data_IF_478834771798
#
_entry.id   IF_478834771798
#
_cell.length_a   1.000
_cell.length_b   1.000
_cell.length_c   1.000
_cell.angle_alpha   90.00
_cell.angle_beta   90.00
_cell.angle_gamma   90.00
#
_symmetry.space_group_name_H-M   'P 1'
#
loop_
_entity.id
_entity.type
_entity.pdbx_description
1 polymer ?
2 branched ?
3 non-polymer ?
4 non-polymer ?
5 water ?
#
# COMPACT_ATOMS: atom_id res chain seq x y z
N UNK A 5 -25.05 -6.72 10.11
CA UNK A 5 -23.83 -7.56 9.86
C UNK A 5 -22.56 -6.85 10.34
N UNK A 6 -22.16 -7.12 11.59
CA UNK A 6 -21.03 -6.38 12.17
C UNK A 6 -19.73 -7.11 11.83
N UNK A 7 -18.67 -6.35 11.47
CA UNK A 7 -17.40 -6.97 11.14
C UNK A 7 -16.41 -6.58 12.24
N UNK A 8 -16.01 -7.55 13.06
CA UNK A 8 -15.02 -7.37 14.12
C UNK A 8 -13.69 -7.91 13.57
N UNK A 9 -12.60 -7.12 13.72
CA UNK A 9 -11.27 -7.61 13.33
C UNK A 9 -10.38 -7.62 14.55
N UNK A 10 -9.52 -8.62 14.65
CA UNK A 10 -8.45 -8.63 15.64
C UNK A 10 -7.17 -9.00 14.88
N UNK A 11 -6.12 -8.17 15.00
CA UNK A 11 -4.92 -8.41 14.22
C UNK A 11 -4.23 -9.69 14.72
N UNK A 12 -3.46 -10.33 13.80
CA UNK A 12 -2.74 -11.55 14.17
C UNK A 12 -1.51 -11.32 15.02
N UNK A 13 -1.03 -10.07 15.07
CA UNK A 13 0.25 -9.77 15.73
C UNK A 13 0.29 -8.26 15.97
N UNK A 14 1.30 -7.83 16.73
CA UNK A 14 1.46 -6.41 16.99
C UNK A 14 1.87 -5.70 15.69
N UNK A 15 1.51 -4.42 15.61
CA UNK A 15 1.86 -3.54 14.50
C UNK A 15 2.71 -2.39 15.02
N UNK A 16 3.90 -2.26 14.44
CA UNK A 16 4.79 -1.12 14.73
C UNK A 16 4.74 -0.27 13.47
N UNK A 17 4.13 0.93 13.55
CA UNK A 17 3.90 1.67 12.30
C UNK A 17 5.15 1.88 11.45
N UNK A 18 6.26 2.17 12.13
CA UNK A 18 7.50 2.48 11.38
C UNK A 18 7.90 1.27 10.52
N UNK A 19 7.60 0.04 11.02
CA UNK A 19 7.93 -1.18 10.28
C UNK A 19 6.86 -1.58 9.30
N UNK A 20 5.59 -1.23 9.58
CA UNK A 20 4.46 -1.81 8.86
C UNK A 20 3.93 -0.91 7.74
N UNK A 21 3.88 0.42 7.96
CA UNK A 21 3.17 1.32 7.06
C UNK A 21 4.19 2.15 6.30
N UNK A 22 4.39 1.81 5.01
CA UNK A 22 5.23 2.63 4.13
C UNK A 22 4.35 3.48 3.20
N UNK A 23 5.02 4.26 2.33
CA UNK A 23 4.30 5.03 1.33
C UNK A 23 5.00 4.79 -0.03
N UNK A 24 4.20 4.78 -1.09
CA UNK A 24 4.77 4.90 -2.43
C UNK A 24 5.33 6.33 -2.57
N UNK A 25 6.30 6.48 -3.48
CA UNK A 25 6.93 7.78 -3.69
C UNK A 25 7.40 7.89 -5.12
N UNK A 26 7.30 9.11 -5.66
CA UNK A 26 7.68 9.35 -7.06
C UNK A 26 8.82 10.38 -7.07
N UNK A 27 9.84 10.14 -6.23
CA UNK A 27 10.84 11.18 -6.00
C UNK A 27 11.58 11.58 -7.28
N UNK A 28 11.73 10.69 -8.25
CA UNK A 28 12.43 11.05 -9.50
C UNK A 28 11.64 12.08 -10.33
N UNK A 29 10.38 12.34 -9.97
CA UNK A 29 9.62 13.38 -10.65
C UNK A 29 9.96 14.75 -10.12
N UNK A 30 10.79 14.84 -9.05
CA UNK A 30 10.92 16.10 -8.34
C UNK A 30 12.41 16.46 -8.15
N UNK A 31 12.69 17.76 -7.96
CA UNK A 31 14.02 18.18 -7.54
C UNK A 31 14.35 17.60 -6.17
N UNK A 32 15.65 17.40 -5.84
CA UNK A 32 16.05 17.01 -4.48
C UNK A 32 15.51 17.96 -3.41
N UNK A 33 15.49 19.26 -3.68
CA UNK A 33 14.94 20.15 -2.67
C UNK A 33 13.50 19.74 -2.35
N UNK A 34 12.73 19.48 -3.40
CA UNK A 34 11.31 19.18 -3.20
C UNK A 34 11.15 17.81 -2.56
N UNK A 35 11.88 16.80 -3.03
CA UNK A 35 11.69 15.46 -2.45
C UNK A 35 12.21 15.40 -1.02
N UNK A 36 13.25 16.19 -0.68
CA UNK A 36 13.68 16.19 0.71
C UNK A 36 12.59 16.78 1.61
N UNK A 37 11.81 17.74 1.10
CA UNK A 37 10.72 18.27 1.90
C UNK A 37 9.62 17.22 2.07
N UNK A 38 9.36 16.42 1.02
CA UNK A 38 8.42 15.31 1.16
C UNK A 38 8.90 14.35 2.23
N UNK A 39 10.22 14.08 2.25
CA UNK A 39 10.75 13.13 3.23
C UNK A 39 10.62 13.72 4.64
N UNK A 40 10.84 15.04 4.80
CA UNK A 40 10.61 15.63 6.11
C UNK A 40 9.20 15.31 6.61
N UNK A 41 8.21 15.49 5.74
CA UNK A 41 6.82 15.24 6.13
C UNK A 41 6.60 13.76 6.44
N UNK A 42 7.25 12.85 5.68
CA UNK A 42 7.09 11.42 5.98
C UNK A 42 7.68 11.10 7.36
N UNK A 43 8.89 11.62 7.64
CA UNK A 43 9.52 11.35 8.94
C UNK A 43 8.70 11.92 10.12
N UNK A 44 8.01 13.03 9.88
CA UNK A 44 7.17 13.63 10.91
C UNK A 44 6.02 12.69 11.32
N UNK A 45 5.63 11.74 10.45
CA UNK A 45 4.63 10.72 10.73
C UNK A 45 5.24 9.53 11.48
N UNK A 46 6.57 9.47 11.61
CA UNK A 46 7.21 8.32 12.27
C UNK A 46 7.36 7.13 11.33
N UNK A 47 7.36 7.40 10.00
CA UNK A 47 7.45 6.33 9.02
C UNK A 47 8.78 6.41 8.28
N UNK A 48 9.18 5.30 7.67
CA UNK A 48 10.50 5.27 7.00
C UNK A 48 10.52 4.40 5.75
N UNK A 49 9.47 3.60 5.46
CA UNK A 49 9.51 2.75 4.27
C UNK A 49 8.93 3.48 3.06
N UNK A 50 9.64 3.39 1.91
CA UNK A 50 9.17 3.98 0.66
C UNK A 50 9.28 2.94 -0.46
N UNK A 51 8.33 3.03 -1.41
CA UNK A 51 8.38 2.21 -2.61
C UNK A 51 8.42 3.13 -3.82
N UNK A 52 9.41 2.86 -4.70
CA UNK A 52 9.67 3.77 -5.82
C UNK A 52 9.59 3.00 -7.14
N UNK A 53 9.02 3.69 -8.15
CA UNK A 53 8.91 3.09 -9.48
C UNK A 53 10.11 3.45 -10.36
N UNK A 54 10.65 2.45 -11.07
CA UNK A 54 11.65 2.66 -12.13
C UNK A 54 11.12 2.07 -13.44
N UNK A 55 11.33 2.83 -14.51
CA UNK A 55 10.86 2.46 -15.84
C UNK A 55 12.09 2.18 -16.69
N UNK A 56 12.25 0.92 -17.13
CA UNK A 56 13.46 0.54 -17.86
C UNK A 56 13.72 1.46 -19.07
N UNK A 57 12.67 1.87 -19.80
CA UNK A 57 12.88 2.65 -21.02
C UNK A 57 13.32 4.08 -20.71
N UNK A 58 13.29 4.48 -19.43
CA UNK A 58 13.82 5.79 -19.02
C UNK A 58 15.26 5.66 -18.51
N UNK A 59 15.61 4.49 -17.94
CA UNK A 59 16.94 4.19 -17.38
C UNK A 59 17.94 3.82 -18.46
N UNK A 60 17.47 3.07 -19.47
CA UNK A 60 18.36 2.58 -20.52
C UNK A 60 17.72 3.00 -21.83
N UNK A 61 18.25 4.07 -22.42
CA UNK A 61 17.59 4.75 -23.53
C UNK A 61 18.00 4.21 -24.89
N UNK A 62 19.08 3.42 -24.89
CA UNK A 62 19.51 2.63 -26.03
C UNK A 62 20.29 1.46 -25.43
N UNK A 63 20.53 0.41 -26.21
CA UNK A 63 21.19 -0.76 -25.62
C UNK A 63 22.52 -0.36 -24.97
N UNK A 64 22.68 -0.71 -23.67
CA UNK A 64 23.88 -0.39 -22.87
C UNK A 64 24.16 1.09 -22.72
N UNK A 65 23.15 1.96 -22.93
CA UNK A 65 23.34 3.40 -22.77
C UNK A 65 22.33 3.87 -21.71
N UNK A 66 22.83 4.40 -20.60
CA UNK A 66 21.97 4.64 -19.42
C UNK A 66 21.93 6.10 -19.00
N UNK A 67 20.86 6.40 -18.22
CA UNK A 67 20.64 7.73 -17.64
C UNK A 67 20.49 7.48 -16.15
N UNK A 68 21.60 7.45 -15.41
CA UNK A 68 21.60 7.04 -14.01
C UNK A 68 21.86 8.19 -13.04
N UNK A 69 22.20 9.40 -13.51
CA UNK A 69 22.64 10.43 -12.55
C UNK A 69 21.59 10.77 -11.48
N UNK A 70 20.32 10.90 -11.90
CA UNK A 70 19.27 11.31 -10.97
C UNK A 70 18.96 10.21 -9.98
N UNK A 71 19.04 8.97 -10.46
CA UNK A 71 18.81 7.82 -9.59
C UNK A 71 19.98 7.66 -8.61
N UNK A 72 21.22 7.87 -9.11
CA UNK A 72 22.38 7.80 -8.22
C UNK A 72 22.21 8.79 -7.05
N UNK A 73 21.82 10.03 -7.37
CA UNK A 73 21.67 11.06 -6.34
C UNK A 73 20.50 10.69 -5.41
N UNK A 74 19.41 10.16 -5.97
CA UNK A 74 18.24 9.79 -5.13
C UNK A 74 18.65 8.70 -4.13
N UNK A 75 19.34 7.65 -4.59
CA UNK A 75 19.72 6.57 -3.67
C UNK A 75 20.62 7.12 -2.56
N UNK A 76 21.59 8.00 -2.92
CA UNK A 76 22.43 8.62 -1.89
C UNK A 76 21.55 9.37 -0.88
N UNK A 77 20.57 10.15 -1.36
CA UNK A 77 19.72 10.92 -0.48
C UNK A 77 18.90 9.98 0.42
N UNK A 78 18.32 8.92 -0.16
CA UNK A 78 17.50 8.02 0.66
C UNK A 78 18.35 7.40 1.76
N UNK A 79 19.60 7.04 1.46
CA UNK A 79 20.49 6.49 2.47
C UNK A 79 20.83 7.54 3.55
N UNK A 80 21.10 8.78 3.12
CA UNK A 80 21.44 9.86 4.06
C UNK A 80 20.25 10.16 4.99
N UNK A 81 19.02 10.06 4.47
CA UNK A 81 17.81 10.33 5.26
C UNK A 81 17.33 9.07 6.03
N UNK A 82 18.08 7.96 5.91
CA UNK A 82 17.81 6.73 6.65
C UNK A 82 16.41 6.18 6.34
N UNK A 83 15.99 6.25 5.08
CA UNK A 83 14.78 5.56 4.67
C UNK A 83 15.10 4.14 4.21
N UNK A 84 14.08 3.29 4.28
CA UNK A 84 14.17 1.92 3.79
C UNK A 84 13.39 1.87 2.50
N UNK A 85 14.03 1.39 1.43
CA UNK A 85 13.42 1.53 0.09
C UNK A 85 13.25 0.17 -0.57
N UNK A 86 12.09 0.01 -1.25
CA UNK A 86 11.90 -1.04 -2.24
C UNK A 86 11.71 -0.34 -3.58
N UNK A 87 12.52 -0.73 -4.59
CA UNK A 87 12.36 -0.21 -5.95
C UNK A 87 11.83 -1.33 -6.84
N UNK A 88 10.88 -1.00 -7.73
CA UNK A 88 10.50 -1.99 -8.75
C UNK A 88 10.92 -1.48 -10.13
N UNK A 89 11.31 -2.40 -11.00
CA UNK A 89 11.63 -2.05 -12.39
C UNK A 89 10.52 -2.63 -13.28
N UNK A 90 9.98 -1.78 -14.15
CA UNK A 90 8.91 -2.25 -15.02
C UNK A 90 9.11 -1.70 -16.43
N UNK A 91 8.48 -2.40 -17.37
CA UNK A 91 8.47 -1.96 -18.77
C UNK A 91 9.71 -2.46 -19.51
N UNK A 92 9.60 -2.54 -20.84
CA UNK A 92 10.74 -2.95 -21.67
C UNK A 92 11.45 -1.73 -22.25
N UNK A 93 12.79 -1.77 -22.19
CA UNK A 93 13.59 -0.86 -23.04
C UNK A 93 13.27 -1.09 -24.52
N UNK A 94 13.43 -0.05 -25.35
CA UNK A 94 13.03 -0.13 -26.76
C UNK A 94 13.77 -1.27 -27.47
N UNK A 95 15.04 -1.51 -27.13
CA UNK A 95 15.85 -2.48 -27.89
C UNK A 95 15.41 -3.93 -27.64
N UNK A 96 14.56 -4.18 -26.59
CA UNK A 96 14.29 -5.53 -26.14
C UNK A 96 12.78 -5.85 -26.15
N UNK A 97 11.94 -4.85 -26.45
CA UNK A 97 10.49 -4.98 -26.30
C UNK A 97 9.95 -6.06 -27.26
N UNK A 98 8.85 -6.73 -26.85
CA UNK A 98 8.07 -7.60 -27.74
C UNK A 98 6.98 -6.81 -28.47
N UNK A 99 6.91 -5.48 -28.26
CA UNK A 99 5.87 -4.66 -28.90
C UNK A 99 5.98 -4.80 -30.41
N UNK A 100 4.85 -4.85 -31.16
CA UNK A 100 4.96 -4.68 -32.60
C UNK A 100 5.43 -3.26 -32.94
N UNK A 101 6.03 -3.09 -34.14
CA UNK A 101 6.64 -1.83 -34.54
C UNK A 101 5.65 -0.65 -34.39
N UNK A 102 4.36 -0.86 -34.69
CA UNK A 102 3.35 0.21 -34.76
C UNK A 102 2.73 0.53 -33.39
N UNK A 103 2.96 -0.27 -32.33
CA UNK A 103 2.28 -0.02 -31.07
C UNK A 103 2.66 1.35 -30.54
N UNK A 104 1.69 2.15 -30.03
CA UNK A 104 2.02 3.36 -29.29
C UNK A 104 2.45 3.13 -27.84
N UNK A 105 2.43 1.87 -27.37
CA UNK A 105 2.73 1.56 -25.98
C UNK A 105 3.98 0.67 -25.91
N UNK A 106 5.10 1.14 -26.47
CA UNK A 106 6.25 0.25 -26.69
C UNK A 106 6.76 -0.42 -25.40
N UNK A 107 6.68 0.27 -24.26
CA UNK A 107 7.26 -0.30 -23.05
C UNK A 107 6.25 -1.17 -22.29
N UNK A 108 4.99 -1.26 -22.74
CA UNK A 108 3.97 -2.01 -22.00
C UNK A 108 3.93 -3.48 -22.42
N UNK A 109 4.94 -3.92 -23.17
CA UNK A 109 5.08 -5.31 -23.56
C UNK A 109 6.28 -5.86 -22.79
N UNK A 110 6.29 -7.18 -22.51
CA UNK A 110 7.40 -7.80 -21.81
C UNK A 110 8.64 -7.94 -22.71
N UNK A 111 9.82 -8.17 -22.10
CA UNK A 111 11.07 -8.27 -22.86
C UNK A 111 11.12 -9.56 -23.66
N UNK A 112 11.81 -9.52 -24.82
CA UNK A 112 11.92 -10.70 -25.67
C UNK A 112 12.71 -11.77 -24.93
N UNK A 113 13.60 -11.35 -24.03
CA UNK A 113 14.49 -12.28 -23.34
C UNK A 113 14.54 -11.90 -21.88
N UNK A 114 13.94 -12.71 -20.97
CA UNK A 114 13.87 -12.33 -19.56
C UNK A 114 15.26 -12.18 -18.93
N UNK A 115 16.27 -12.88 -19.46
CA UNK A 115 17.61 -12.81 -18.89
C UNK A 115 18.16 -11.40 -19.06
N UNK A 116 17.82 -10.73 -20.18
CA UNK A 116 18.32 -9.37 -20.37
C UNK A 116 17.80 -8.45 -19.25
N UNK A 117 16.50 -8.54 -18.97
CA UNK A 117 15.90 -7.79 -17.84
C UNK A 117 16.59 -8.18 -16.52
N UNK A 118 16.74 -9.48 -16.27
CA UNK A 118 17.36 -9.95 -15.03
C UNK A 118 18.73 -9.30 -14.80
N UNK A 119 19.52 -9.16 -15.89
CA UNK A 119 20.85 -8.56 -15.77
C UNK A 119 20.76 -7.09 -15.35
N UNK A 120 19.70 -6.38 -15.78
CA UNK A 120 19.55 -4.99 -15.34
C UNK A 120 19.18 -4.92 -13.85
N UNK A 121 18.33 -5.84 -13.37
CA UNK A 121 18.04 -5.78 -11.94
C UNK A 121 19.29 -6.12 -11.13
N UNK A 122 20.11 -7.04 -11.64
CA UNK A 122 21.38 -7.33 -10.93
C UNK A 122 22.31 -6.11 -10.94
N UNK A 123 22.34 -5.39 -12.08
CA UNK A 123 23.21 -4.22 -12.19
C UNK A 123 22.74 -3.14 -11.21
N UNK A 124 21.42 -2.97 -11.08
CA UNK A 124 20.89 -1.97 -10.14
C UNK A 124 21.21 -2.37 -8.68
N UNK A 125 21.00 -3.63 -8.35
CA UNK A 125 21.22 -4.06 -6.96
C UNK A 125 22.71 -3.92 -6.61
N UNK A 126 23.61 -4.25 -7.58
CA UNK A 126 25.04 -4.11 -7.30
C UNK A 126 25.43 -2.63 -7.14
N UNK A 127 24.81 -1.77 -7.97
CA UNK A 127 25.13 -0.34 -7.94
C UNK A 127 24.61 0.31 -6.64
N UNK A 128 23.49 -0.22 -6.12
CA UNK A 128 22.78 0.44 -5.01
C UNK A 128 22.61 -0.55 -3.86
N UNK A 129 23.70 -0.91 -3.15
CA UNK A 129 23.60 -1.88 -2.05
C UNK A 129 22.74 -1.43 -0.87
N UNK A 130 22.48 -0.11 -0.75
CA UNK A 130 21.67 0.38 0.36
C UNK A 130 20.17 0.07 0.19
N UNK A 131 19.72 -0.28 -1.02
CA UNK A 131 18.31 -0.53 -1.24
C UNK A 131 17.88 -1.78 -0.48
N UNK A 132 16.69 -1.72 0.19
CA UNK A 132 16.34 -2.83 1.06
C UNK A 132 15.74 -4.00 0.31
N UNK A 133 15.03 -3.76 -0.81
CA UNK A 133 14.41 -4.89 -1.50
C UNK A 133 14.19 -4.49 -2.96
N UNK A 134 14.15 -5.51 -3.84
CA UNK A 134 13.97 -5.26 -5.27
C UNK A 134 12.72 -6.00 -5.73
N UNK A 135 11.92 -5.31 -6.56
CA UNK A 135 10.64 -5.85 -7.01
C UNK A 135 10.61 -5.95 -8.54
N UNK A 136 10.04 -7.08 -9.01
CA UNK A 136 10.15 -7.46 -10.43
C UNK A 136 8.86 -7.17 -11.19
N UNK A 137 8.89 -6.11 -12.04
CA UNK A 137 7.74 -5.70 -12.84
C UNK A 137 6.63 -5.13 -11.95
N UNK A 138 5.46 -4.91 -12.56
CA UNK A 138 4.32 -4.34 -11.84
C UNK A 138 3.05 -4.80 -12.56
N UNK A 139 2.02 -5.19 -11.76
CA UNK A 139 0.68 -5.53 -12.23
C UNK A 139 0.71 -6.26 -13.57
N UNK A 140 1.38 -7.44 -13.68
CA UNK A 140 1.42 -8.17 -14.94
C UNK A 140 0.06 -8.77 -15.33
N UNK A 141 -0.89 -8.73 -14.40
CA UNK A 141 -2.25 -9.19 -14.70
C UNK A 141 -3.09 -8.08 -15.37
N UNK A 142 -2.52 -6.87 -15.56
CA UNK A 142 -3.25 -5.75 -16.16
C UNK A 142 -2.65 -5.48 -17.54
N UNK A 143 -3.54 -5.28 -18.54
CA UNK A 143 -3.11 -5.13 -19.94
C UNK A 143 -2.11 -3.98 -20.02
N UNK A 144 -2.36 -2.87 -19.30
CA UNK A 144 -1.51 -1.69 -19.41
C UNK A 144 -0.08 -1.90 -18.94
N UNK A 145 0.23 -3.01 -18.26
CA UNK A 145 1.62 -3.31 -17.91
C UNK A 145 2.18 -4.54 -18.66
N UNK A 146 1.32 -5.32 -19.34
CA UNK A 146 1.82 -6.53 -19.98
C UNK A 146 0.88 -6.84 -21.13
N UNK A 147 1.28 -6.37 -22.31
CA UNK A 147 0.44 -6.58 -23.50
C UNK A 147 0.97 -7.75 -24.31
N UNK A 148 0.15 -8.39 -25.17
CA UNK A 148 -1.24 -8.02 -25.40
C UNK A 148 -2.27 -8.74 -24.51
N UNK A 149 -1.80 -9.67 -23.68
CA UNK A 149 -2.64 -10.47 -22.80
C UNK A 149 -1.78 -10.98 -21.64
N UNK A 150 -2.46 -11.18 -20.48
CA UNK A 150 -1.73 -11.69 -19.33
C UNK A 150 -1.14 -13.07 -19.65
N UNK A 151 0.06 -13.32 -19.12
CA UNK A 151 0.83 -14.49 -19.47
C UNK A 151 1.53 -15.03 -18.23
N UNK A 152 0.86 -15.86 -17.41
CA UNK A 152 1.49 -16.36 -16.20
C UNK A 152 2.84 -17.04 -16.46
N UNK A 153 2.93 -17.86 -17.53
CA UNK A 153 4.19 -18.57 -17.78
C UNK A 153 5.32 -17.57 -18.07
N UNK A 154 5.00 -16.53 -18.86
CA UNK A 154 5.96 -15.50 -19.22
C UNK A 154 6.43 -14.71 -17.99
N UNK A 155 5.46 -14.36 -17.13
CA UNK A 155 5.83 -13.64 -15.90
C UNK A 155 6.65 -14.54 -14.99
N UNK A 156 6.26 -15.81 -14.86
CA UNK A 156 7.02 -16.74 -14.01
C UNK A 156 8.49 -16.85 -14.47
N UNK A 157 8.71 -16.92 -15.80
CA UNK A 157 10.06 -17.01 -16.34
C UNK A 157 10.83 -15.74 -16.02
N UNK A 158 10.15 -14.58 -16.15
CA UNK A 158 10.81 -13.31 -15.85
C UNK A 158 11.20 -13.24 -14.36
N UNK A 159 10.24 -13.64 -13.50
CA UNK A 159 10.50 -13.59 -12.07
C UNK A 159 11.65 -14.56 -11.70
N UNK A 160 11.63 -15.80 -12.25
CA UNK A 160 12.70 -16.74 -11.98
C UNK A 160 14.06 -16.17 -12.40
N UNK A 161 14.18 -15.66 -13.64
CA UNK A 161 15.50 -15.19 -14.09
C UNK A 161 15.99 -14.06 -13.16
N UNK A 162 15.05 -13.16 -12.81
CA UNK A 162 15.38 -12.00 -12.00
C UNK A 162 15.80 -12.42 -10.59
N UNK A 163 15.08 -13.39 -10.03
CA UNK A 163 15.37 -13.85 -8.66
C UNK A 163 16.78 -14.44 -8.60
N UNK A 164 17.11 -15.26 -9.61
CA UNK A 164 18.43 -15.90 -9.63
C UNK A 164 19.51 -14.82 -9.73
N UNK A 165 19.32 -13.83 -10.61
CA UNK A 165 20.32 -12.77 -10.83
C UNK A 165 20.50 -11.89 -9.58
N UNK A 166 19.36 -11.55 -8.92
CA UNK A 166 19.43 -10.69 -7.75
C UNK A 166 20.12 -11.40 -6.59
N UNK A 167 19.89 -12.70 -6.47
CA UNK A 167 20.48 -13.48 -5.38
C UNK A 167 21.97 -13.73 -5.60
N UNK A 168 22.41 -13.75 -6.88
CA UNK A 168 23.84 -13.84 -7.16
C UNK A 168 24.54 -12.58 -6.63
N UNK A 169 23.88 -11.42 -6.74
CA UNK A 169 24.41 -10.17 -6.21
C UNK A 169 24.40 -10.20 -4.67
N UNK A 170 23.25 -10.58 -4.09
CA UNK A 170 23.12 -10.53 -2.64
C UNK A 170 22.11 -11.62 -2.27
N UNK A 171 22.61 -12.78 -1.82
CA UNK A 171 21.72 -13.91 -1.54
C UNK A 171 20.78 -13.67 -0.37
N UNK A 172 21.06 -12.65 0.45
CA UNK A 172 20.20 -12.41 1.61
C UNK A 172 19.08 -11.41 1.32
N UNK A 173 19.18 -10.63 0.22
CA UNK A 173 18.28 -9.51 0.03
C UNK A 173 16.92 -9.98 -0.49
N UNK A 174 15.78 -9.50 0.08
CA UNK A 174 14.48 -9.88 -0.44
C UNK A 174 14.30 -9.61 -1.93
N UNK A 175 13.60 -10.54 -2.57
CA UNK A 175 13.11 -10.40 -3.93
C UNK A 175 11.60 -10.35 -3.83
N UNK A 176 11.03 -9.27 -4.36
CA UNK A 176 9.58 -9.10 -4.25
C UNK A 176 8.98 -9.32 -5.64
N UNK A 177 7.97 -10.18 -5.71
CA UNK A 177 7.27 -10.36 -6.97
C UNK A 177 6.40 -9.13 -7.25
N UNK A 178 6.03 -8.94 -8.52
CA UNK A 178 5.23 -7.78 -8.91
C UNK A 178 3.98 -7.62 -8.05
N UNK A 179 3.65 -6.33 -7.74
CA UNK A 179 2.36 -6.06 -7.11
C UNK A 179 1.28 -6.42 -8.13
N UNK A 180 0.40 -7.37 -7.78
CA UNK A 180 -0.66 -7.74 -8.71
C UNK A 180 -1.79 -6.72 -8.62
N UNK A 181 -2.37 -6.35 -9.75
CA UNK A 181 -3.50 -5.41 -9.71
C UNK A 181 -4.66 -6.07 -8.96
N UNK A 182 -5.38 -5.24 -8.16
CA UNK A 182 -6.55 -5.76 -7.45
C UNK A 182 -6.13 -6.91 -6.53
N UNK A 183 -6.84 -8.02 -6.61
CA UNK A 183 -6.49 -9.24 -5.85
C UNK A 183 -5.88 -10.31 -6.78
N UNK A 184 -5.32 -9.84 -7.91
CA UNK A 184 -4.56 -10.61 -8.91
C UNK A 184 -5.49 -11.17 -9.99
N UNK A 185 -6.78 -10.79 -10.00
CA UNK A 185 -7.66 -11.26 -11.06
C UNK A 185 -7.12 -10.92 -12.46
N UNK A 186 -7.40 -11.83 -13.40
CA UNK A 186 -7.02 -11.62 -14.80
C UNK A 186 -8.26 -11.55 -15.69
N UNK A 187 -8.20 -10.82 -16.83
CA UNK A 187 -9.35 -10.73 -17.74
C UNK A 187 -9.91 -12.09 -18.17
N UNK A 188 -9.03 -13.10 -18.32
CA UNK A 188 -9.54 -14.39 -18.76
C UNK A 188 -10.30 -15.17 -17.67
N UNK A 189 -10.38 -14.62 -16.44
CA UNK A 189 -11.18 -15.27 -15.43
C UNK A 189 -10.33 -16.04 -14.43
N UNK A 190 -9.04 -16.32 -14.74
CA UNK A 190 -8.14 -16.91 -13.75
C UNK A 190 -7.67 -15.79 -12.82
N UNK A 191 -6.93 -16.16 -11.78
CA UNK A 191 -6.19 -15.17 -11.02
C UNK A 191 -4.72 -15.47 -11.19
N UNK A 192 -3.91 -14.41 -11.14
CA UNK A 192 -2.48 -14.62 -11.36
C UNK A 192 -1.91 -15.39 -10.18
N UNK A 193 -2.38 -15.14 -8.94
CA UNK A 193 -1.87 -16.00 -7.85
C UNK A 193 -2.15 -17.48 -8.07
N UNK A 194 -3.37 -17.83 -8.52
CA UNK A 194 -3.66 -19.26 -8.76
C UNK A 194 -2.79 -19.79 -9.90
N UNK A 195 -2.70 -19.02 -11.00
CA UNK A 195 -1.94 -19.52 -12.16
C UNK A 195 -0.46 -19.69 -11.84
N UNK A 196 0.11 -18.71 -11.09
CA UNK A 196 1.52 -18.85 -10.70
C UNK A 196 1.73 -20.02 -9.73
N UNK A 197 0.74 -20.26 -8.87
CA UNK A 197 0.84 -21.37 -7.93
C UNK A 197 0.89 -22.68 -8.71
N UNK A 198 0.10 -22.78 -9.79
CA UNK A 198 0.07 -24.02 -10.56
C UNK A 198 1.39 -24.21 -11.29
N UNK A 199 2.15 -23.11 -11.49
CA UNK A 199 3.48 -23.17 -12.09
C UNK A 199 4.57 -23.39 -11.03
N UNK A 200 4.20 -23.49 -9.74
CA UNK A 200 5.17 -23.74 -8.66
C UNK A 200 6.07 -22.54 -8.34
N UNK A 201 5.59 -21.32 -8.65
CA UNK A 201 6.42 -20.14 -8.43
C UNK A 201 6.75 -19.92 -6.94
N UNK A 202 6.00 -20.56 -6.02
CA UNK A 202 6.32 -20.39 -4.61
C UNK A 202 7.71 -20.95 -4.30
N UNK A 203 8.21 -21.88 -5.14
CA UNK A 203 9.55 -22.42 -4.94
C UNK A 203 10.64 -21.33 -5.01
N UNK A 204 10.35 -20.17 -5.65
CA UNK A 204 11.32 -19.08 -5.74
C UNK A 204 11.45 -18.30 -4.44
N UNK A 205 10.49 -18.44 -3.52
CA UNK A 205 10.59 -17.77 -2.23
C UNK A 205 10.58 -16.24 -2.35
N UNK A 206 9.78 -15.69 -3.30
CA UNK A 206 9.66 -14.24 -3.40
C UNK A 206 8.50 -13.77 -2.50
N UNK A 207 8.62 -12.49 -2.08
CA UNK A 207 7.51 -11.89 -1.35
C UNK A 207 6.31 -11.69 -2.29
N UNK A 208 5.12 -12.05 -1.79
CA UNK A 208 3.90 -11.92 -2.57
C UNK A 208 3.27 -10.58 -2.27
N UNK A 209 2.67 -9.94 -3.27
CA UNK A 209 2.08 -8.63 -3.02
C UNK A 209 0.97 -8.33 -4.02
N UNK A 210 -0.03 -7.57 -3.57
CA UNK A 210 -1.13 -7.18 -4.45
C UNK A 210 -1.62 -5.79 -4.04
N UNK A 211 -2.49 -5.25 -4.90
CA UNK A 211 -2.88 -3.84 -4.91
C UNK A 211 -4.39 -3.78 -4.85
N UNK A 212 -5.00 -4.00 -3.65
CA UNK A 212 -6.44 -4.22 -3.59
C UNK A 212 -7.21 -2.91 -3.54
N UNK A 213 -7.14 -2.14 -4.63
CA UNK A 213 -7.95 -0.93 -4.74
C UNK A 213 -9.42 -1.32 -4.89
N UNK A 214 -10.29 -0.69 -4.07
CA UNK A 214 -11.74 -0.89 -4.21
C UNK A 214 -12.43 0.48 -4.11
N UNK A 215 -13.69 0.57 -4.57
CA UNK A 215 -14.32 1.89 -4.67
C UNK A 215 -14.50 2.49 -3.27
N UNK A 216 -14.96 1.67 -2.30
CA UNK A 216 -15.19 2.10 -0.91
C UNK A 216 -14.09 1.51 -0.04
N UNK A 217 -13.93 1.97 1.21
CA UNK A 217 -12.87 1.39 2.02
C UNK A 217 -13.01 -0.11 2.23
N UNK A 218 -14.26 -0.60 2.35
CA UNK A 218 -14.50 -1.96 2.82
C UNK A 218 -15.07 -2.84 1.71
N UNK A 219 -14.98 -2.38 0.45
CA UNK A 219 -15.50 -3.21 -0.66
C UNK A 219 -15.82 -2.27 -1.83
N UNK A 220 -16.46 -2.80 -2.89
CA UNK A 220 -16.76 -1.94 -4.03
C UNK A 220 -18.16 -1.31 -3.98
N UNK A 221 -19.12 -1.96 -3.30
CA UNK A 221 -20.50 -1.46 -3.30
C UNK A 221 -21.04 -1.52 -1.87
N UNK A 222 -21.98 -0.60 -1.50
CA UNK A 222 -22.46 -0.53 -0.12
C UNK A 222 -23.13 -1.82 0.38
N UNK A 223 -23.76 -2.59 -0.54
CA UNK A 223 -24.44 -3.83 -0.20
C UNK A 223 -23.51 -5.04 -0.27
N UNK A 224 -22.19 -4.81 -0.54
CA UNK A 224 -21.27 -5.93 -0.61
C UNK A 224 -19.92 -5.49 -0.09
N UNK A 225 -19.79 -5.29 1.22
CA UNK A 225 -18.53 -4.83 1.80
C UNK A 225 -17.67 -6.05 2.11
N UNK A 226 -17.07 -6.62 1.05
CA UNK A 226 -16.39 -7.90 1.20
C UNK A 226 -14.87 -7.76 1.18
N UNK A 227 -14.33 -6.54 1.38
CA UNK A 227 -12.86 -6.38 1.40
C UNK A 227 -12.21 -7.35 2.41
N UNK A 228 -12.72 -7.36 3.66
CA UNK A 228 -12.09 -8.17 4.70
C UNK A 228 -12.12 -9.66 4.32
N UNK A 229 -13.29 -10.14 3.92
CA UNK A 229 -13.42 -11.54 3.52
C UNK A 229 -12.44 -11.87 2.40
N UNK A 230 -12.40 -11.01 1.37
CA UNK A 230 -11.61 -11.29 0.17
C UNK A 230 -10.12 -11.25 0.54
N UNK A 231 -9.70 -10.24 1.31
CA UNK A 231 -8.29 -10.17 1.72
C UNK A 231 -7.94 -11.38 2.59
N UNK A 232 -8.83 -11.74 3.54
CA UNK A 232 -8.52 -12.89 4.38
C UNK A 232 -8.30 -14.14 3.50
N UNK A 233 -9.19 -14.36 2.52
CA UNK A 233 -9.10 -15.55 1.67
C UNK A 233 -7.79 -15.57 0.88
N UNK A 234 -7.43 -14.44 0.27
CA UNK A 234 -6.18 -14.38 -0.52
C UNK A 234 -4.98 -14.57 0.40
N UNK A 235 -4.99 -13.88 1.57
CA UNK A 235 -3.82 -13.96 2.45
C UNK A 235 -3.68 -15.39 3.00
N UNK A 236 -4.81 -16.05 3.36
CA UNK A 236 -4.67 -17.42 3.86
C UNK A 236 -4.08 -18.30 2.76
N UNK A 237 -4.51 -18.12 1.52
CA UNK A 237 -4.01 -18.95 0.41
C UNK A 237 -2.50 -18.72 0.20
N UNK A 238 -2.03 -17.45 0.33
CA UNK A 238 -0.61 -17.15 0.17
C UNK A 238 0.17 -17.81 1.31
N UNK A 239 -0.37 -17.70 2.55
CA UNK A 239 0.33 -18.36 3.66
C UNK A 239 0.41 -19.89 3.44
N UNK A 240 -0.68 -20.49 2.97
CA UNK A 240 -0.75 -21.94 2.72
C UNK A 240 0.29 -22.34 1.66
N UNK A 241 0.56 -21.42 0.71
CA UNK A 241 1.53 -21.69 -0.35
C UNK A 241 2.98 -21.49 0.10
N UNK A 242 3.20 -21.01 1.34
CA UNK A 242 4.55 -20.91 1.88
C UNK A 242 5.29 -19.64 1.47
N UNK A 243 4.56 -18.56 1.19
CA UNK A 243 5.26 -17.33 0.85
C UNK A 243 6.09 -16.86 2.04
N UNK A 244 7.25 -16.18 1.83
CA UNK A 244 8.04 -15.69 2.95
C UNK A 244 7.35 -14.54 3.67
N UNK A 245 6.50 -13.79 2.96
CA UNK A 245 5.90 -12.57 3.50
C UNK A 245 4.82 -12.16 2.53
N UNK A 246 3.83 -11.39 3.02
CA UNK A 246 2.80 -10.78 2.19
C UNK A 246 2.88 -9.28 2.39
N UNK A 247 3.03 -8.53 1.29
CA UNK A 247 2.91 -7.07 1.38
C UNK A 247 1.69 -6.66 0.58
N UNK A 248 1.18 -5.45 0.87
CA UNK A 248 0.31 -4.82 -0.13
C UNK A 248 1.03 -3.57 -0.61
N UNK A 249 1.55 -3.57 -1.84
CA UNK A 249 2.46 -2.49 -2.22
C UNK A 249 1.73 -1.26 -2.75
N UNK A 250 0.38 -1.29 -2.93
CA UNK A 250 -0.39 -0.10 -3.26
C UNK A 250 -1.85 -0.30 -2.83
N UNK A 251 -2.43 0.82 -2.38
CA UNK A 251 -3.85 0.98 -2.08
C UNK A 251 -4.05 2.47 -1.83
N UNK A 252 -5.30 2.94 -1.97
CA UNK A 252 -5.51 4.37 -1.71
C UNK A 252 -6.59 4.93 -2.64
N UNK A 253 -6.80 6.25 -2.51
CA UNK A 253 -7.83 6.95 -3.27
C UNK A 253 -7.29 8.31 -3.72
N UNK A 254 -7.84 8.74 -4.88
CA UNK A 254 -7.49 10.03 -5.47
C UNK A 254 -8.51 11.09 -5.03
N UNK A 255 -7.99 12.30 -4.70
CA UNK A 255 -8.85 13.45 -4.38
C UNK A 255 -9.31 14.19 -5.66
N UNK A 256 -9.07 13.62 -6.85
CA UNK A 256 -9.28 14.37 -8.10
C UNK A 256 -10.74 14.81 -8.24
N UNK A 257 -10.95 15.91 -9.00
CA UNK A 257 -12.28 16.49 -9.20
C UNK A 257 -13.03 15.79 -10.34
N UNK A 258 -12.28 15.10 -11.21
CA UNK A 258 -12.85 14.38 -12.34
C UNK A 258 -12.29 14.91 -13.66
N UNK A 259 -12.88 14.53 -14.82
CA UNK A 259 -14.04 13.65 -14.86
C UNK A 259 -13.74 12.23 -14.34
N UNK A 260 -14.78 11.55 -13.82
CA UNK A 260 -14.60 10.20 -13.32
C UNK A 260 -13.91 9.29 -14.35
N UNK A 261 -12.88 8.59 -13.88
CA UNK A 261 -12.21 7.53 -14.61
C UNK A 261 -11.95 6.43 -13.59
N UNK A 262 -12.86 5.45 -13.57
CA UNK A 262 -12.88 4.30 -12.68
C UNK A 262 -13.32 4.69 -11.27
N UNK A 263 -12.58 5.60 -10.61
CA UNK A 263 -12.91 5.89 -9.22
C UNK A 263 -13.95 7.01 -9.12
N UNK A 264 -14.99 6.81 -8.29
CA UNK A 264 -15.92 7.87 -7.97
C UNK A 264 -15.22 9.08 -7.34
N UNK A 265 -15.78 10.28 -7.59
CA UNK A 265 -15.20 11.52 -7.09
C UNK A 265 -15.55 11.68 -5.60
N UNK A 266 -14.52 11.86 -4.76
CA UNK A 266 -14.73 11.93 -3.31
C UNK A 266 -14.03 13.16 -2.70
N UNK A 267 -13.10 13.77 -3.43
CA UNK A 267 -12.47 15.01 -2.99
C UNK A 267 -11.47 14.77 -1.85
N UNK A 268 -10.86 15.86 -1.36
CA UNK A 268 -9.85 15.75 -0.31
C UNK A 268 -10.44 15.18 0.99
N UNK A 269 -11.70 15.52 1.34
CA UNK A 269 -12.26 15.02 2.59
C UNK A 269 -12.60 13.53 2.45
N UNK A 270 -13.06 13.14 1.26
CA UNK A 270 -13.38 11.74 1.04
C UNK A 270 -12.08 10.90 1.07
N UNK A 271 -11.02 11.45 0.47
CA UNK A 271 -9.71 10.77 0.51
C UNK A 271 -9.31 10.54 1.98
N UNK A 272 -9.40 11.59 2.82
CA UNK A 272 -8.99 11.46 4.21
C UNK A 272 -9.80 10.37 4.92
N UNK A 273 -11.13 10.40 4.73
CA UNK A 273 -12.02 9.46 5.39
C UNK A 273 -11.67 8.05 4.92
N UNK A 274 -11.59 7.87 3.59
CA UNK A 274 -11.47 6.49 3.09
C UNK A 274 -10.10 5.89 3.43
N UNK A 275 -9.03 6.69 3.34
CA UNK A 275 -7.71 6.18 3.70
C UNK A 275 -7.67 5.71 5.16
N UNK A 276 -8.25 6.50 6.07
CA UNK A 276 -8.21 6.10 7.48
C UNK A 276 -9.02 4.83 7.72
N UNK A 277 -10.23 4.73 7.13
CA UNK A 277 -11.00 3.51 7.33
C UNK A 277 -10.26 2.31 6.76
N UNK A 278 -9.69 2.46 5.54
CA UNK A 278 -8.98 1.32 4.96
C UNK A 278 -7.73 0.97 5.78
N UNK A 279 -7.02 1.97 6.31
CA UNK A 279 -5.83 1.67 7.13
C UNK A 279 -6.25 0.87 8.37
N UNK A 280 -7.39 1.27 8.98
CA UNK A 280 -7.88 0.53 10.15
C UNK A 280 -8.16 -0.93 9.80
N UNK A 281 -8.69 -1.20 8.59
CA UNK A 281 -8.89 -2.60 8.20
C UNK A 281 -7.55 -3.31 7.93
N UNK A 282 -6.70 -2.72 7.05
CA UNK A 282 -5.54 -3.47 6.58
C UNK A 282 -4.54 -3.71 7.71
N UNK A 283 -4.42 -2.77 8.68
CA UNK A 283 -3.46 -2.97 9.76
C UNK A 283 -3.93 -4.07 10.73
N UNK A 284 -5.19 -4.51 10.61
CA UNK A 284 -5.68 -5.62 11.42
C UNK A 284 -5.80 -6.94 10.63
N UNK A 285 -5.27 -6.96 9.40
CA UNK A 285 -5.32 -8.18 8.58
C UNK A 285 -3.89 -8.74 8.46
N UNK A 286 -3.78 -9.89 7.79
CA UNK A 286 -2.51 -10.62 7.77
C UNK A 286 -1.59 -10.13 6.65
N UNK A 287 -1.15 -8.88 6.76
CA UNK A 287 -0.06 -8.33 5.95
C UNK A 287 1.16 -8.14 6.81
N UNK A 288 2.35 -8.33 6.23
CA UNK A 288 3.57 -7.98 6.94
C UNK A 288 3.91 -6.50 6.81
N UNK A 289 3.52 -5.89 5.67
CA UNK A 289 3.83 -4.49 5.39
C UNK A 289 2.86 -4.02 4.31
N UNK A 290 2.45 -2.75 4.37
CA UNK A 290 1.59 -2.16 3.35
C UNK A 290 2.12 -0.79 2.99
N UNK A 291 1.81 -0.34 1.75
CA UNK A 291 2.32 0.94 1.26
C UNK A 291 1.16 1.73 0.66
N UNK A 292 0.83 2.84 1.33
CA UNK A 292 -0.19 3.75 0.80
C UNK A 292 0.26 4.36 -0.53
N UNK A 293 -0.70 4.46 -1.50
CA UNK A 293 -0.43 5.16 -2.75
C UNK A 293 -1.12 6.53 -2.60
N UNK A 294 -0.39 7.66 -2.43
CA UNK A 294 1.06 7.78 -2.57
C UNK A 294 1.49 9.02 -1.78
N UNK A 295 2.79 9.24 -1.66
CA UNK A 295 3.27 10.32 -0.79
C UNK A 295 2.83 11.69 -1.31
N UNK A 296 2.95 11.92 -2.64
CA UNK A 296 2.73 13.27 -3.16
C UNK A 296 1.77 13.28 -4.34
N UNK A 297 1.03 14.39 -4.44
CA UNK A 297 0.37 14.76 -5.69
C UNK A 297 1.43 14.86 -6.81
N UNK A 298 0.97 14.70 -8.05
CA UNK A 298 1.89 14.71 -9.20
C UNK A 298 1.43 15.77 -10.20
N UNK A 299 2.33 16.20 -11.08
CA UNK A 299 1.98 17.22 -12.06
C UNK A 299 1.32 16.58 -13.29
N UNK A 300 1.28 17.37 -14.40
CA UNK A 300 0.47 17.00 -15.56
C UNK A 300 1.05 15.82 -16.34
N UNK A 301 2.26 15.34 -15.97
CA UNK A 301 2.79 14.13 -16.56
C UNK A 301 1.95 12.90 -16.17
N UNK A 302 1.26 12.99 -15.03
CA UNK A 302 0.42 11.90 -14.56
C UNK A 302 -0.95 12.01 -15.19
N UNK A 303 -1.69 10.88 -15.23
CA UNK A 303 -3.09 10.96 -15.63
C UNK A 303 -3.86 11.86 -14.66
N UNK A 304 -5.02 12.36 -15.12
CA UNK A 304 -5.79 13.25 -14.27
C UNK A 304 -6.09 12.60 -12.89
N UNK A 305 -6.54 11.33 -12.85
CA UNK A 305 -6.84 10.71 -11.57
C UNK A 305 -5.54 10.55 -10.77
N UNK A 306 -4.43 10.22 -11.46
CA UNK A 306 -3.22 9.83 -10.74
C UNK A 306 -2.52 11.04 -10.10
N UNK A 307 -2.90 12.27 -10.48
CA UNK A 307 -2.28 13.47 -9.95
C UNK A 307 -2.61 13.71 -8.47
N UNK A 308 -3.66 13.08 -7.94
CA UNK A 308 -4.22 13.59 -6.68
C UNK A 308 -4.33 12.51 -5.59
N UNK A 309 -3.47 11.48 -5.65
CA UNK A 309 -3.42 10.45 -4.62
C UNK A 309 -2.56 10.86 -3.42
N UNK A 310 -1.91 12.03 -3.46
CA UNK A 310 -0.88 12.33 -2.47
C UNK A 310 -1.44 12.49 -1.04
N UNK A 311 -0.56 12.17 -0.06
CA UNK A 311 -0.73 12.71 1.30
C UNK A 311 -0.47 14.22 1.26
N UNK A 312 0.43 14.62 0.33
CA UNK A 312 0.95 15.98 0.26
C UNK A 312 0.52 16.59 -1.07
N UNK A 313 0.36 17.92 -1.06
CA UNK A 313 0.10 18.60 -2.32
C UNK A 313 1.43 18.86 -3.05
N UNK A 314 1.34 19.54 -4.21
CA UNK A 314 2.54 19.72 -5.03
C UNK A 314 3.62 20.53 -4.33
N UNK A 315 3.26 21.30 -3.30
CA UNK A 315 4.22 22.10 -2.54
C UNK A 315 4.83 21.30 -1.40
N UNK A 316 4.48 19.99 -1.32
CA UNK A 316 4.89 19.11 -0.25
C UNK A 316 4.26 19.53 1.09
N UNK A 317 3.10 20.16 1.02
CA UNK A 317 2.37 20.53 2.23
C UNK A 317 1.21 19.56 2.47
N UNK A 318 0.85 19.35 3.74
CA UNK A 318 -0.20 18.38 4.10
C UNK A 318 -1.54 18.69 3.43
N UNK A 319 -2.15 17.66 2.86
CA UNK A 319 -3.55 17.66 2.51
C UNK A 319 -4.36 17.17 3.71
N UNK A 320 -5.70 17.26 3.69
CA UNK A 320 -6.51 16.73 4.80
C UNK A 320 -6.16 15.29 5.19
N UNK A 321 -5.88 14.43 4.20
CA UNK A 321 -5.58 13.03 4.55
C UNK A 321 -4.29 12.97 5.37
N UNK A 322 -3.28 13.82 5.08
CA UNK A 322 -2.08 13.79 5.90
C UNK A 322 -2.41 14.24 7.32
N UNK A 323 -3.17 15.35 7.46
CA UNK A 323 -3.46 15.81 8.83
C UNK A 323 -4.25 14.77 9.64
N UNK A 324 -5.18 14.08 8.95
CA UNK A 324 -6.00 13.04 9.59
C UNK A 324 -5.12 11.86 9.99
N UNK A 325 -4.22 11.42 9.07
CA UNK A 325 -3.36 10.28 9.40
C UNK A 325 -2.44 10.67 10.59
N UNK A 326 -1.95 11.92 10.57
CA UNK A 326 -1.07 12.40 11.64
C UNK A 326 -1.81 12.33 12.99
N UNK A 327 -3.08 12.77 12.99
CA UNK A 327 -3.87 12.72 14.23
C UNK A 327 -4.08 11.27 14.67
N UNK A 328 -4.37 10.37 13.71
CA UNK A 328 -4.60 8.97 14.01
C UNK A 328 -3.34 8.36 14.64
N UNK A 329 -2.18 8.55 13.99
CA UNK A 329 -0.95 7.96 14.53
C UNK A 329 -0.55 8.57 15.87
N UNK A 330 -0.91 9.85 16.13
CA UNK A 330 -0.62 10.40 17.46
C UNK A 330 -1.49 9.75 18.52
N UNK A 331 -2.75 9.45 18.18
CA UNK A 331 -3.61 8.74 19.15
C UNK A 331 -3.12 7.32 19.43
N UNK A 332 -2.76 6.60 18.35
CA UNK A 332 -2.34 5.22 18.55
C UNK A 332 -1.02 5.15 19.30
N UNK A 333 -0.14 6.13 19.05
CA UNK A 333 1.28 5.93 19.40
C UNK A 333 1.94 4.98 18.39
N UNK A 334 3.19 4.58 18.63
CA UNK A 334 4.01 3.95 17.60
C UNK A 334 3.78 2.45 17.40
N UNK A 335 3.07 1.81 18.36
CA UNK A 335 2.98 0.35 18.38
C UNK A 335 1.63 -0.05 18.98
N UNK A 336 0.90 -0.94 18.29
CA UNK A 336 -0.38 -1.43 18.78
C UNK A 336 -0.30 -2.93 18.99
N UNK A 337 -0.89 -3.47 20.05
CA UNK A 337 -0.95 -4.91 20.26
C UNK A 337 -2.41 -5.32 20.11
N UNK A 338 -2.68 -6.50 19.51
CA UNK A 338 -4.07 -6.91 19.31
C UNK A 338 -4.84 -6.96 20.63
N UNK A 339 -6.12 -6.58 20.58
CA UNK A 339 -6.96 -6.62 21.76
C UNK A 339 -8.39 -6.80 21.31
N UNK A 340 -9.32 -6.73 22.28
CA UNK A 340 -10.72 -6.90 21.94
C UNK A 340 -11.42 -5.56 22.10
N UNK A 341 -12.52 -5.34 21.36
CA UNK A 341 -13.32 -4.15 21.54
C UNK A 341 -13.94 -4.13 22.94
N UNK A 342 -14.36 -2.96 23.42
CA UNK A 342 -15.17 -2.92 24.63
C UNK A 342 -16.46 -3.70 24.44
N UNK A 343 -17.05 -4.15 25.57
CA UNK A 343 -18.39 -4.74 25.49
C UNK A 343 -19.37 -3.64 25.02
N UNK A 344 -20.24 -3.95 24.04
CA UNK A 344 -21.19 -3.00 23.50
C UNK A 344 -22.59 -3.60 23.58
N UNK A 345 -23.57 -2.68 23.59
CA UNK A 345 -24.98 -2.96 23.41
C UNK A 345 -25.48 -2.06 22.28
N UNK A 346 -26.26 -2.63 21.37
CA UNK A 346 -26.89 -1.88 20.28
C UNK A 346 -25.84 -1.26 19.37
N UNK A 347 -24.69 -1.94 19.17
CA UNK A 347 -23.81 -1.48 18.11
C UNK A 347 -24.58 -1.55 16.79
N UNK A 348 -24.61 -0.48 15.94
CA UNK A 348 -25.45 -0.50 14.74
C UNK A 348 -25.10 -1.62 13.75
N UNK A 349 -26.12 -2.06 12.99
CA UNK A 349 -25.90 -2.98 11.90
C UNK A 349 -24.85 -2.38 10.98
N UNK A 350 -23.98 -3.22 10.39
CA UNK A 350 -22.97 -2.74 9.43
C UNK A 350 -21.73 -2.15 10.09
N UNK A 351 -21.66 -2.15 11.44
CA UNK A 351 -20.48 -1.53 12.05
C UNK A 351 -19.21 -2.34 11.81
N UNK A 352 -18.09 -1.62 11.83
CA UNK A 352 -16.75 -2.20 11.86
C UNK A 352 -16.18 -1.91 13.24
N UNK A 353 -15.43 -2.88 13.80
CA UNK A 353 -15.05 -2.78 15.20
C UNK A 353 -13.68 -3.45 15.37
N UNK A 354 -12.66 -2.69 15.80
CA UNK A 354 -11.31 -3.23 15.94
C UNK A 354 -10.73 -2.76 17.27
N UNK A 355 -10.20 -3.68 18.07
CA UNK A 355 -9.57 -3.32 19.34
C UNK A 355 -8.07 -3.51 19.34
N UNK A 356 -7.37 -2.59 20.03
CA UNK A 356 -5.92 -2.69 20.21
C UNK A 356 -5.55 -2.15 21.58
N UNK A 357 -4.33 -2.45 22.06
CA UNK A 357 -3.76 -1.66 23.16
C UNK A 357 -2.54 -0.91 22.67
N UNK A 358 -2.32 0.26 23.29
CA UNK A 358 -1.20 1.14 22.96
C UNK A 358 -0.04 0.87 23.91
N UNK A 359 1.08 1.54 23.65
CA UNK A 359 2.29 1.34 24.48
C UNK A 359 2.06 1.72 25.95
N UNK A 360 1.10 2.62 26.24
CA UNK A 360 0.79 2.98 27.64
C UNK A 360 -0.22 2.01 28.25
N UNK A 361 -0.63 0.96 27.50
CA UNK A 361 -1.54 -0.03 28.06
C UNK A 361 -3.01 0.32 27.89
N UNK A 362 -3.30 1.56 27.44
CA UNK A 362 -4.71 1.92 27.26
C UNK A 362 -5.26 1.27 26.00
N UNK A 363 -6.57 1.02 26.00
CA UNK A 363 -7.23 0.40 24.87
C UNK A 363 -7.59 1.44 23.84
N UNK A 364 -7.51 1.06 22.54
CA UNK A 364 -8.01 1.90 21.46
C UNK A 364 -9.08 1.10 20.74
N UNK A 365 -10.27 1.70 20.54
CA UNK A 365 -11.33 1.05 19.78
C UNK A 365 -11.51 1.87 18.50
N UNK A 366 -11.34 1.20 17.33
CA UNK A 366 -11.59 1.88 16.06
C UNK A 366 -12.94 1.37 15.55
N UNK A 367 -13.84 2.30 15.17
CA UNK A 367 -15.19 1.84 14.85
C UNK A 367 -15.90 2.87 13.98
N UNK A 368 -16.88 2.39 13.23
CA UNK A 368 -17.69 3.24 12.36
C UNK A 368 -18.83 2.39 11.80
N UNK A 369 -19.83 3.04 11.19
CA UNK A 369 -20.93 2.32 10.55
C UNK A 369 -21.58 3.27 9.55
N UNK A 370 -21.93 2.77 8.37
CA UNK A 370 -22.59 3.60 7.38
C UNK A 370 -23.90 4.17 7.93
N UNK A 371 -24.59 3.44 8.83
CA UNK A 371 -25.87 3.85 9.39
C UNK A 371 -25.74 4.98 10.45
N UNK A 372 -24.53 5.29 10.92
CA UNK A 372 -24.34 6.19 12.06
C UNK A 372 -25.03 5.64 13.31
N UNK A 373 -25.59 6.55 14.14
CA UNK A 373 -26.34 6.06 15.30
C UNK A 373 -25.50 6.17 16.57
N UNK A 374 -25.84 5.32 17.56
CA UNK A 374 -25.22 5.40 18.89
C UNK A 374 -24.94 3.99 19.38
N UNK A 375 -23.98 3.83 20.28
CA UNK A 375 -23.75 2.51 20.84
C UNK A 375 -23.59 2.70 22.36
N UNK A 376 -23.98 1.69 23.15
CA UNK A 376 -23.81 1.79 24.59
C UNK A 376 -22.64 0.92 25.00
N UNK A 377 -21.75 1.45 25.85
CA UNK A 377 -20.64 0.70 26.42
C UNK A 377 -20.97 0.52 27.91
N UNK A 378 -21.68 -0.57 28.28
CA UNK A 378 -22.24 -0.66 29.64
C UNK A 378 -21.21 -0.74 30.76
N UNK A 379 -19.99 -1.21 30.47
CA UNK A 379 -19.03 -1.52 31.52
C UNK A 379 -18.05 -0.36 31.78
N UNK A 380 -18.17 0.76 31.02
CA UNK A 380 -17.23 1.88 31.15
C UNK A 380 -17.89 3.07 31.85
N UNK A 381 -17.06 3.80 32.63
CA UNK A 381 -17.49 5.03 33.26
C UNK A 381 -16.74 6.22 32.66
N UNK A 382 -15.62 5.98 31.99
CA UNK A 382 -14.78 7.05 31.45
C UNK A 382 -14.15 6.56 30.14
N UNK A 383 -14.07 7.46 29.14
CA UNK A 383 -13.27 7.19 27.94
C UNK A 383 -13.14 8.50 27.20
N UNK A 384 -12.25 8.55 26.20
CA UNK A 384 -12.12 9.75 25.38
C UNK A 384 -12.29 9.39 23.92
N UNK A 385 -13.15 10.17 23.23
CA UNK A 385 -13.46 9.94 21.84
C UNK A 385 -12.65 10.94 20.99
N UNK A 386 -11.98 10.44 19.94
CA UNK A 386 -11.19 11.28 19.06
C UNK A 386 -11.77 11.08 17.66
N UNK A 387 -12.01 12.19 16.97
CA UNK A 387 -12.41 12.17 15.57
C UNK A 387 -11.21 12.65 14.76
N UNK A 388 -10.45 11.73 14.11
CA UNK A 388 -9.24 12.14 13.43
C UNK A 388 -9.46 13.02 12.18
N UNK A 389 -10.68 13.01 11.64
CA UNK A 389 -11.01 13.87 10.50
C UNK A 389 -11.16 15.34 10.90
N UNK A 390 -11.67 15.60 12.12
CA UNK A 390 -11.91 16.99 12.51
C UNK A 390 -10.94 17.43 13.59
N UNK A 391 -10.31 16.48 14.30
CA UNK A 391 -9.48 16.85 15.45
C UNK A 391 -10.28 16.99 16.75
N UNK A 392 -11.58 16.72 16.72
CA UNK A 392 -12.36 16.87 17.96
C UNK A 392 -11.97 15.80 18.97
N UNK A 393 -11.83 16.21 20.25
CA UNK A 393 -11.57 15.29 21.34
C UNK A 393 -12.67 15.47 22.38
N UNK A 394 -13.38 14.38 22.72
CA UNK A 394 -14.53 14.47 23.60
C UNK A 394 -14.33 13.53 24.77
N UNK A 395 -14.19 14.07 26.01
CA UNK A 395 -14.22 13.22 27.20
C UNK A 395 -15.65 12.75 27.44
N UNK A 396 -15.82 11.45 27.61
CA UNK A 396 -17.12 10.85 27.88
C UNK A 396 -17.10 10.25 29.27
N UNK A 397 -18.21 10.40 30.03
CA UNK A 397 -18.31 9.86 31.38
C UNK A 397 -19.77 9.53 31.67
N UNK A 398 -19.99 8.47 32.45
CA UNK A 398 -21.35 8.13 32.82
C UNK A 398 -21.32 7.31 34.09
N UNK A 399 -22.38 7.44 34.89
CA UNK A 399 -22.48 6.68 36.13
C UNK A 399 -22.80 5.22 35.83
N UNK A 400 -23.48 4.95 34.71
CA UNK A 400 -23.89 3.59 34.45
C UNK A 400 -23.67 3.24 32.98
N UNK A 401 -22.41 3.32 32.51
CA UNK A 401 -22.14 3.04 31.11
C UNK A 401 -22.04 4.34 30.30
N UNK A 402 -21.46 4.23 29.10
CA UNK A 402 -21.28 5.39 28.21
C UNK A 402 -22.21 5.25 27.02
N UNK A 403 -22.59 6.38 26.46
CA UNK A 403 -23.24 6.38 25.15
C UNK A 403 -22.27 7.04 24.17
N UNK A 404 -21.97 6.35 23.06
CA UNK A 404 -20.95 6.81 22.13
C UNK A 404 -21.62 7.00 20.78
N UNK A 405 -21.49 8.19 20.19
CA UNK A 405 -22.02 8.41 18.84
C UNK A 405 -21.17 7.68 17.79
N UNK A 406 -21.84 7.01 16.84
CA UNK A 406 -21.17 6.28 15.76
C UNK A 406 -21.33 7.09 14.46
N UNK A 407 -20.23 7.20 13.70
CA UNK A 407 -20.26 7.95 12.45
C UNK A 407 -19.92 7.01 11.29
N UNK A 408 -20.21 7.47 10.07
CA UNK A 408 -19.81 6.74 8.85
C UNK A 408 -18.29 6.74 8.69
N UNK A 409 -17.62 7.69 9.33
CA UNK A 409 -16.17 7.80 9.30
C UNK A 409 -15.58 7.22 10.58
N UNK A 410 -14.28 6.89 10.52
CA UNK A 410 -13.62 6.27 11.68
C UNK A 410 -13.60 7.24 12.86
N UNK A 411 -13.87 6.70 14.06
CA UNK A 411 -13.53 7.40 15.28
C UNK A 411 -12.69 6.46 16.16
N UNK A 412 -12.03 7.03 17.19
CA UNK A 412 -11.12 6.24 18.01
C UNK A 412 -11.53 6.52 19.45
N UNK A 413 -11.86 5.45 20.17
CA UNK A 413 -12.20 5.58 21.58
C UNK A 413 -10.99 5.07 22.39
N UNK A 414 -10.46 5.88 23.32
CA UNK A 414 -9.34 5.47 24.15
C UNK A 414 -9.86 5.27 25.58
N UNK A 415 -9.62 4.08 26.14
CA UNK A 415 -10.28 3.72 27.40
C UNK A 415 -9.37 2.81 28.21
N UNK A 416 -9.61 2.80 29.53
CA UNK A 416 -8.86 1.99 30.48
C UNK A 416 -9.76 0.80 30.85
X LIG B 1 -1.59 1.17 -10.02
X LIG B 1 -0.28 1.48 -10.79
X LIG B 1 0.76 0.64 -10.27
X LIG B 1 0.13 2.96 -10.72
X LIG B 1 1.01 3.27 -11.81
X LIG B 1 -1.05 3.92 -10.85
X LIG B 1 -0.62 5.27 -10.66
X LIG B 1 -2.10 3.56 -9.80
X LIG B 1 -2.62 2.22 -10.21
X LIG B 1 -3.26 4.54 -9.66
X LIG B 1 -3.90 4.70 -10.97
X LIG B 2 2.41 3.22 -11.54
X LIG B 2 3.22 3.15 -12.78
X LIG B 2 3.12 4.49 -13.51
X LIG B 2 3.60 5.55 -12.56
X LIG B 2 2.78 5.59 -11.26
X LIG B 2 3.54 6.41 -10.24
X LIG B 2 4.59 2.93 -12.44
X LIG B 2 4.04 4.45 -14.61
X LIG B 2 3.48 6.79 -13.20
X LIG B 2 2.79 4.27 -10.68
X LIG B 3 3.58 3.92 -15.84
X LIG B 3 3.78 4.97 -16.92
X LIG B 3 3.47 4.34 -18.26
X LIG B 3 4.34 3.13 -18.49
X LIG B 3 4.21 2.10 -17.36
X LIG B 3 5.24 0.97 -17.45
X LIG B 3 5.14 5.44 -16.90
X LIG B 3 3.79 5.30 -19.30
X LIG B 3 3.94 2.49 -19.73
X LIG B 3 4.46 2.79 -16.09
X LIG B 3 6.61 1.51 -17.45
X LIG B 4 2.69 6.18 -19.56
X LIG B 4 3.22 7.49 -20.07
X LIG B 4 2.06 8.37 -20.42
X LIG B 4 1.14 7.69 -21.38
X LIG B 4 0.70 6.31 -20.81
X LIG B 4 -0.15 5.52 -21.78
X LIG B 4 4.03 7.25 -21.23
X LIG B 4 2.55 9.58 -20.97
X LIG B 4 -0.07 8.48 -21.54
X LIG B 4 1.89 5.54 -20.55
X LIG B 4 -0.65 4.36 -21.11
X LIG B 5 5.37 7.85 -21.25
X LIG B 5 5.84 7.95 -22.69
X LIG B 5 6.13 6.57 -23.27
X LIG B 5 7.07 5.80 -22.36
X LIG B 5 6.44 5.70 -20.95
X LIG B 5 7.33 5.02 -19.92
X LIG B 5 7.01 8.80 -22.71
X LIG B 5 6.72 6.71 -24.59
X LIG B 5 7.26 4.46 -22.86
X LIG B 5 6.26 7.06 -20.46
X LIG B 5 8.64 5.72 -19.88
X LIG C 1 0.96 5.80 23.24
X LIG C 1 0.99 5.00 24.39
X LIG C 1 0.17 7.03 23.60
X LIG C 1 1.09 7.87 24.27
X LIG C 1 -0.45 7.75 22.42
X LIG C 1 -0.46 9.15 22.69
X LIG D 1 15.89 -19.26 -7.05
X LIG D 1 16.84 -18.39 -6.42
X LIG D 1 15.83 -20.62 -6.38
X LIG D 1 14.79 -21.41 -6.97
X LIG D 1 15.65 -20.57 -4.87
X LIG D 1 14.32 -20.23 -4.49
X LIG E 1 16.66 -15.40 1.60
X LIG E 1 16.32 -14.69 2.79
X LIG E 1 15.93 -14.87 0.39
X LIG E 1 14.71 -14.20 0.72
X LIG E 1 16.77 -13.97 -0.50
X LIG E 1 15.98 -13.39 -1.53
X LIG F 1 24.00 -4.54 -17.60
X LIG F 1 23.62 -5.91 -17.60
X LIG F 1 25.32 -4.37 -18.31
X LIG F 1 26.14 -3.42 -17.62
X LIG F 1 25.14 -4.04 -19.76
X LIG F 1 24.34 -2.86 -19.95
X LIG G 1 -6.32 -0.40 -11.90
X LIG G 1 -6.70 0.74 -11.12
X LIG G 1 -5.15 -1.18 -11.28
X LIG G 1 -3.92 -0.53 -11.60
X LIG G 1 -5.30 -1.39 -9.77
X LIG G 1 -4.41 -2.35 -9.18
X LIG H 1 -15.83 -2.96 28.27
X LIG I 1 10.66 7.90 -8.44
X LIG J 1 12.42 5.63 -14.11
#
# INVERSE_FOLDING_TARGET
GSHMEIQVLKAPRAVVWKDFLGVNAQFLWFSPERYNKQIDRLQDLGLEWVRLDLHWDRLETAEDQYQLASLDQLVKDLEARQLKSVFYLVGSARFITTAPFYSPFQDQYPPRDPEVFARRMAMLSQRYPSVAAWQVWNEPNLIGFWRPKADPEGYAKLLQASTIALRMVDPEKPVVSAGMAFFSEMPDGRTMFDALGHLGVESLGTIATYHPYTQLPEGNYPWNLDFVSHANQINRALRNAGVPAIWSTEWGWSAYKGPKELQDIIGVEGQADYVLRRLALMSALDYDRIFLFTLSDLDQRASVRDRDYGLLDLDANPKPVYLALQRFLKVTGPKLRPADPPVTEDLPDGSFSIGWTREDGRNVWLFWSARGGNVRLPKLKEATLHDPLSGKVTPLSGSDGLEVPVKSSLQMLVWE
NOJ C1 C2 O2 C3 O3 C4 O4 C5 N5 C6 O6
RAM C1 C2 C3 C4 C5 C6 O2 O3 O4 O5
BMA C1 C2 C3 C4 C5 C6 O2 O3 O4 O5 O6
BMA C1 C2 C3 C4 C5 C6 O2 O3 O4 O5 O6
MAN C1 C2 C3 C4 C5 C6 O2 O3 O4 O5 O6
GOL C1 O1 C2 O2 C3 O3
GOL C1 O1 C2 O2 C3 O3
GOL C1 O1 C2 O2 C3 O3
GOL C1 O1 C2 O2 C3 O3
GOL C1 O1 C2 O2 C3 O3
CL CL
CL CL
CL CL
#
